data_IF_152098157444
#
_entry.id   IF_152098157444
#
_cell.length_a   1.000
_cell.length_b   1.000
_cell.length_c   1.000
_cell.angle_alpha   90.00
_cell.angle_beta   90.00
_cell.angle_gamma   90.00
#
_symmetry.space_group_name_H-M   'P 1'
#
loop_
_entity.id
_entity.type
_entity.pdbx_description
1 polymer ?
#
# COMPACT_ATOMS: atom_id res chain seq x y z
N UNK A 1 6.08 -39.79 13.69
CA UNK A 1 5.78 -38.70 12.65
C UNK A 1 6.82 -37.81 12.61
N UNK A 2 7.87 -37.44 11.70
CA UNK A 2 9.16 -36.80 11.96
C UNK A 2 8.28 -35.09 11.68
N UNK A 3 8.11 -34.74 13.06
CA UNK A 3 7.71 -33.22 13.00
C UNK A 3 8.91 -32.56 12.42
N UNK A 4 10.04 -32.29 12.08
CA UNK A 4 10.67 -31.39 11.20
C UNK A 4 10.46 -31.52 9.51
N UNK A 5 10.49 -32.87 9.03
CA UNK A 5 9.67 -33.00 7.42
C UNK A 5 8.35 -31.79 7.47
N UNK A 6 7.34 -32.84 8.25
CA UNK A 6 5.95 -32.18 8.55
C UNK A 6 5.57 -30.98 8.15
N UNK A 7 6.82 -29.60 8.88
CA UNK A 7 6.79 -28.65 9.22
C UNK A 7 7.30 -27.52 8.24
N UNK A 8 8.46 -28.17 7.71
CA UNK A 8 8.91 -27.95 6.53
C UNK A 8 8.43 -27.82 5.11
N UNK A 9 7.30 -28.86 5.06
CA UNK A 9 6.75 -29.74 3.43
C UNK A 9 5.83 -28.25 3.74
N UNK A 10 4.63 -27.89 5.02
CA UNK A 10 3.86 -27.21 5.26
C UNK A 10 4.26 -25.36 4.92
N UNK A 11 5.66 -25.42 5.53
CA UNK A 11 6.65 -24.10 4.71
C UNK A 11 6.48 -24.10 3.32
N UNK A 12 6.82 -24.52 2.82
CA UNK A 12 7.24 -24.69 1.16
C UNK A 12 5.09 -24.74 1.26
N UNK A 13 4.05 -25.19 1.72
CA UNK A 13 3.10 -24.85 1.10
C UNK A 13 2.71 -23.47 1.61
N UNK A 14 3.18 -22.94 2.31
CA UNK A 14 2.45 -21.09 2.76
C UNK A 14 3.37 -20.54 2.12
N UNK A 15 5.08 -20.40 1.38
CA UNK A 15 5.47 -19.88 0.96
C UNK A 15 5.64 -18.98 -0.56
N UNK A 16 4.70 -19.16 -1.07
CA UNK A 16 4.17 -19.09 -2.02
C UNK A 16 3.19 -17.68 -1.63
N UNK A 17 2.62 -17.85 -0.76
CA UNK A 17 1.46 -16.77 -0.21
C UNK A 17 2.60 -15.67 0.65
N UNK A 18 3.68 -15.96 1.00
CA UNK A 18 4.55 -15.17 1.36
C UNK A 18 4.54 -14.55 0.49
N UNK A 19 5.38 -14.38 -1.19
CA UNK A 19 6.00 -14.13 -1.73
C UNK A 19 4.98 -13.58 -1.96
N UNK A 20 3.62 -14.01 -2.40
CA UNK A 20 2.45 -13.26 -2.56
C UNK A 20 2.45 -11.07 -2.07
N UNK A 21 2.37 -11.61 -0.50
CA UNK A 21 1.90 -10.39 0.33
C UNK A 21 3.30 -9.78 0.10
N UNK A 22 4.37 -9.82 0.39
CA UNK A 22 5.66 -8.79 -0.14
C UNK A 22 5.79 -8.47 -1.26
N UNK A 23 4.82 -9.12 -2.42
CA UNK A 23 4.65 -7.90 -3.63
C UNK A 23 3.65 -7.41 -3.42
N UNK A 24 2.70 -7.63 -3.35
CA UNK A 24 1.28 -7.10 -2.77
C UNK A 24 1.83 -5.60 -2.04
N UNK A 25 2.29 -5.91 -0.97
CA UNK A 25 3.15 -4.79 0.13
C UNK A 25 4.30 -4.05 -0.63
N UNK A 26 4.93 -4.26 -1.71
CA UNK A 26 5.99 -3.51 -2.06
C UNK A 26 6.17 -1.78 -1.99
N UNK A 27 6.92 -0.96 -2.48
CA UNK A 27 7.13 0.23 -2.78
C UNK A 27 6.54 1.09 -1.28
N UNK A 28 6.05 2.14 -1.78
CA UNK A 28 5.60 2.66 -0.57
C UNK A 28 4.82 2.44 0.73
N UNK A 29 4.05 1.01 0.37
CA UNK A 29 3.27 -0.15 0.91
C UNK A 29 4.42 -0.88 1.69
N UNK A 30 5.50 -0.80 2.07
CA UNK A 30 6.27 -2.24 2.69
C UNK A 30 6.37 -2.18 4.18
N UNK A 31 5.82 -1.27 4.41
CA UNK A 31 6.11 -1.21 5.84
C UNK A 31 4.57 -1.89 6.85
N UNK A 32 4.05 -2.20 5.82
CA UNK A 32 2.98 -3.19 6.76
C UNK A 32 3.71 -4.28 6.70
N UNK A 33 4.52 -4.56 5.91
CA UNK A 33 5.40 -6.39 6.27
C UNK A 33 6.17 -5.91 7.29
N UNK A 34 6.90 -5.47 7.25
CA UNK A 34 7.68 -5.20 8.72
C UNK A 34 7.06 -5.40 9.91
N UNK A 35 5.88 -5.31 10.10
CA UNK A 35 5.31 -4.80 11.70
C UNK A 35 5.08 -5.83 12.04
N UNK A 36 4.27 -6.93 11.34
CA UNK A 36 3.76 -8.77 11.34
C UNK A 36 4.80 -9.33 12.60
N UNK A 37 4.15 -9.91 12.93
CA UNK A 37 5.00 -11.37 13.47
C UNK A 37 5.11 -12.82 12.51
N UNK A 38 6.05 -12.72 12.50
CA UNK A 38 6.33 -14.42 11.63
C UNK A 38 5.14 -15.17 11.75
N UNK A 39 4.28 -15.54 12.64
CA UNK A 39 3.34 -15.85 12.76
C UNK A 39 2.47 -15.85 12.03
N UNK A 40 1.88 -14.28 11.96
CA UNK A 40 0.91 -13.57 11.78
C UNK A 40 1.04 -13.34 10.37
N UNK A 41 2.53 -13.38 9.44
CA UNK A 41 2.82 -13.41 8.32
C UNK A 41 2.76 -14.81 7.44
N UNK A 42 2.46 -15.82 8.49
CA UNK A 42 2.78 -17.31 8.11
C UNK A 42 1.00 -17.57 7.81
N UNK A 43 0.38 -17.12 8.96
CA UNK A 43 -1.29 -16.80 8.81
C UNK A 43 -1.83 -16.56 7.93
N UNK A 44 -1.23 -15.78 7.51
CA UNK A 44 -2.52 -15.05 6.42
C UNK A 44 -2.21 -15.73 5.24
N UNK A 45 -0.95 -15.84 4.74
CA UNK A 45 0.13 -16.33 3.87
C UNK A 45 -0.55 -17.84 3.33
N UNK A 46 -1.10 -18.35 3.68
CA UNK A 46 -2.09 -20.08 3.71
C UNK A 46 -3.18 -19.78 2.78
N UNK A 47 -3.80 -18.58 2.61
CA UNK A 47 -5.17 -18.47 1.75
C UNK A 47 -4.35 -18.31 0.46
N UNK A 48 -3.67 -16.96 0.41
CA UNK A 48 -2.88 -17.05 -1.29
C UNK A 48 -2.32 -18.11 -1.41
N UNK A 49 -1.43 -18.47 -0.45
CA UNK A 49 -0.39 -19.51 -0.96
C UNK A 49 -0.68 -20.51 -1.58
N UNK A 50 -2.37 -21.44 -1.00
CA UNK A 50 -3.14 -22.72 -1.44
C UNK A 50 -3.76 -21.95 -2.69
N UNK A 51 -4.40 -20.22 -2.59
CA UNK A 51 -5.06 -20.28 -4.12
C UNK A 51 -3.97 -20.08 -5.41
N UNK A 52 -2.74 -20.01 -5.08
CA UNK A 52 -1.13 -20.18 -6.06
C UNK A 52 -0.91 -21.46 -6.65
N UNK A 53 -1.24 -22.40 -5.42
CA UNK A 53 -0.89 -23.69 -5.64
C UNK A 53 -1.93 -24.18 -6.59
N UNK A 54 -3.31 -23.83 -6.49
CA UNK A 54 -4.07 -24.13 -7.02
C UNK A 54 -4.11 -23.83 -8.58
N UNK A 55 -3.62 -22.83 -8.69
CA UNK A 55 -3.86 -21.84 -10.18
C UNK A 55 -2.41 -22.88 -10.69
N UNK A 56 -1.38 -23.01 -9.86
CA UNK A 56 -0.91 -24.09 -10.52
C UNK A 56 -0.97 -25.60 -11.08
N UNK A 57 -1.96 -25.79 -10.14
CA UNK A 57 -2.35 -27.33 -10.23
C UNK A 57 -2.93 -27.04 -11.72
N UNK A 58 -3.70 -26.59 -11.93
CA UNK A 58 -4.91 -26.45 -12.65
C UNK A 58 -4.11 -26.19 -14.08
N UNK A 59 -3.21 -25.30 -14.10
CA UNK A 59 -2.31 -25.14 -15.27
C UNK A 59 -1.57 -26.37 -15.91
N UNK A 60 -1.16 -27.00 -14.94
CA UNK A 60 -0.16 -28.03 -14.74
C UNK A 60 -1.37 -28.96 -15.79
N UNK A 61 -2.36 -29.61 -15.23
CA UNK A 61 -3.13 -30.28 -15.97
C UNK A 61 -3.65 -29.65 -17.03
N UNK A 62 -4.00 -28.74 -17.48
CA UNK A 62 -4.46 -28.08 -18.87
C UNK A 62 -3.13 -28.16 -19.79
N UNK A 63 -2.04 -27.63 -19.14
CA UNK A 63 -0.74 -27.26 -19.89
C UNK A 63 0.45 -28.90 -20.34
N UNK A 64 -0.03 -29.72 -19.80
CA UNK A 64 0.54 -30.62 -19.47
C UNK A 64 0.21 -32.14 -19.44
N UNK A 65 0.96 -33.58 -19.83
CA UNK A 65 0.02 -34.60 -19.51
C UNK A 65 0.31 -34.94 -18.21
N UNK A 66 0.88 -34.42 -17.19
CA UNK A 66 1.65 -34.74 -15.71
C UNK A 66 0.55 -34.42 -14.58
N UNK A 67 -0.10 -35.68 -14.03
CA UNK A 67 -1.43 -35.96 -12.88
C UNK A 67 -0.52 -35.57 -11.45
N UNK A 68 -0.91 -34.43 -10.80
CA UNK A 68 -0.30 -34.40 -9.56
C UNK A 68 -0.92 -35.37 -9.07
N UNK A 69 -0.22 -35.79 -7.98
CA UNK A 69 -0.50 -37.30 -6.74
C UNK A 69 -0.70 -36.83 -5.69
N UNK A 70 -2.28 -36.28 -4.82
CA UNK A 70 -2.30 -35.40 -3.74
C UNK A 70 -2.21 -36.20 -2.89
N UNK A 71 -2.22 -37.54 -2.87
CA UNK A 71 -1.98 -38.93 -2.04
C UNK A 71 -0.48 -38.56 -1.71
N UNK A 72 0.34 -38.65 -2.34
CA UNK A 72 1.73 -38.91 -1.42
C UNK A 72 1.59 -37.52 -0.94
N UNK A 73 1.34 -36.30 -1.16
CA UNK A 73 1.54 -35.15 0.15
C UNK A 73 0.76 -35.68 1.48
N UNK A 74 -0.70 -36.10 1.40
CA UNK A 74 -0.76 -36.52 2.43
C UNK A 74 -0.42 -37.70 2.78
N UNK A 75 0.31 -38.62 2.17
CA UNK A 75 1.12 -39.67 2.74
C UNK A 75 2.44 -38.96 3.65
N UNK A 76 3.47 -37.66 2.85
CA UNK A 76 4.32 -37.04 3.08
C UNK A 76 4.13 -36.70 4.47
N UNK A 77 2.53 -36.01 5.10
CA UNK A 77 2.12 -35.19 6.00
C UNK A 77 1.14 -35.81 7.32
N UNK A 78 0.70 -37.11 7.09
CA UNK A 78 0.60 -37.74 7.87
C UNK A 78 1.42 -38.75 8.44
N UNK A 79 2.12 -39.20 7.69
CA UNK A 79 3.15 -40.67 8.02
C UNK A 79 2.49 -41.37 7.01
N UNK A 80 3.10 -42.37 6.61
CA UNK A 80 2.25 -43.60 5.68
C UNK A 80 3.06 -44.66 6.88
N UNK A 81 2.06 -45.90 7.09
CA UNK A 81 1.98 -46.77 8.33
C UNK A 81 2.75 -47.84 7.67
N UNK A 82 2.72 -47.75 6.20
CA UNK A 82 3.87 -49.01 5.32
C UNK A 82 5.29 -48.30 4.92
N UNK A 83 5.83 -49.09 5.46
CA UNK A 83 7.73 -48.65 4.97
C UNK A 83 8.11 -49.02 3.69
N UNK A 84 7.23 -49.41 2.52
CA UNK A 84 7.67 -49.68 1.01
C UNK A 84 7.61 -48.74 0.83
N UNK A 85 6.01 -47.71 0.95
CA UNK A 85 5.28 -46.70 0.16
C UNK A 85 6.27 -45.28 0.35
N UNK A 86 6.88 -45.08 1.99
CA UNK A 86 7.84 -44.44 2.19
C UNK A 86 8.94 -44.19 1.59
N UNK A 87 9.58 -45.20 1.56
CA UNK A 87 11.16 -45.71 0.60
C UNK A 87 10.71 -44.90 -0.91
N UNK A 88 9.96 -45.42 -1.45
CA UNK A 88 9.44 -45.57 -2.76
C UNK A 88 9.61 -44.16 -3.42
N UNK A 89 8.87 -42.97 -2.01
CA UNK A 89 8.83 -41.80 -2.30
C UNK A 89 9.94 -41.28 -1.76
N UNK A 90 10.59 -41.32 -0.98
CA UNK A 90 11.85 -40.92 -0.70
C UNK A 90 12.82 -40.82 -1.96
N UNK A 91 12.95 -41.69 -2.36
CA UNK A 91 13.77 -42.68 -3.75
C UNK A 91 13.53 -41.68 -5.25
N UNK A 92 11.92 -41.58 -5.21
CA UNK A 92 11.34 -40.14 -6.18
C UNK A 92 11.62 -39.37 -5.90
N UNK A 93 11.91 -38.89 -4.43
CA UNK A 93 12.37 -37.23 -4.09
C UNK A 93 13.57 -36.70 -4.77
N UNK A 94 14.48 -37.58 -4.08
CA UNK A 94 15.84 -37.69 -4.47
C UNK A 94 16.05 -37.71 -6.35
N UNK A 95 15.55 -38.82 -6.76
CA UNK A 95 15.63 -38.46 -8.34
C UNK A 95 14.87 -37.56 -9.13
N UNK A 96 13.96 -37.00 -8.52
CA UNK A 96 13.37 -35.68 -9.29
C UNK A 96 13.48 -34.40 -8.23
N UNK A 97 14.41 -33.99 -7.80
CA UNK A 97 14.97 -33.32 -7.10
C UNK A 97 14.94 -31.64 -7.93
N UNK A 98 15.54 -31.85 -8.94
CA UNK A 98 15.68 -30.46 -9.40
C UNK A 98 14.47 -29.95 -9.96
N UNK A 99 13.34 -30.72 -10.74
CA UNK A 99 11.82 -30.23 -10.96
C UNK A 99 11.48 -30.38 -9.73
N UNK A 100 11.41 -30.39 -8.68
CA UNK A 100 10.43 -29.91 -7.54
C UNK A 100 10.81 -28.75 -7.10
N UNK A 101 12.39 -28.57 -7.39
CA UNK A 101 12.88 -27.31 -6.87
C UNK A 101 12.44 -26.11 -7.30
N UNK A 102 12.56 -26.47 -9.32
CA UNK A 102 12.37 -25.34 -10.15
C UNK A 102 9.88 -25.36 -10.28
N UNK A 103 9.57 -26.21 -9.97
CA UNK A 103 8.68 -26.17 -9.84
C UNK A 103 8.42 -24.77 -8.61
N UNK A 104 8.81 -25.37 -7.40
CA UNK A 104 8.70 -24.33 -6.09
C UNK A 104 9.16 -22.78 -6.46
N UNK A 105 10.71 -22.75 -7.11
CA UNK A 105 10.53 -21.58 -7.33
C UNK A 105 9.74 -20.85 -8.63
N UNK A 106 9.02 -22.04 -9.45
CA UNK A 106 7.44 -21.16 -10.04
C UNK A 106 6.77 -20.78 -9.49
N UNK A 107 6.08 -21.77 -8.48
CA UNK A 107 5.39 -20.90 -7.31
C UNK A 107 5.78 -19.49 -6.80
N UNK A 108 6.82 -19.26 -6.55
CA UNK A 108 6.99 -18.26 -5.41
C UNK A 108 7.17 -16.97 -6.65
N UNK A 109 7.35 -17.35 -7.82
CA UNK A 109 7.44 -16.41 -8.97
C UNK A 109 5.94 -16.22 -9.43
N UNK A 110 4.96 -17.13 -9.89
CA UNK A 110 3.80 -17.16 -9.68
C UNK A 110 2.72 -15.94 -8.67
N UNK A 111 3.53 -16.14 -7.30
CA UNK A 111 2.63 -15.45 -6.21
C UNK A 111 3.29 -14.38 -6.23
N UNK A 112 4.25 -14.22 -6.40
CA UNK A 112 5.04 -12.40 -6.69
C UNK A 112 4.33 -11.86 -7.91
N UNK A 113 4.14 -12.50 -8.98
CA UNK A 113 3.51 -11.86 -10.39
C UNK A 113 1.65 -11.17 -9.64
N UNK A 114 0.74 -12.39 -9.13
CA UNK A 114 -0.13 -12.59 -8.50
C UNK A 114 -0.10 -11.13 -7.64
N UNK A 115 0.77 -11.23 -6.69
CA UNK A 115 0.66 -10.17 -5.75
C UNK A 115 0.63 -9.05 -6.10
N UNK A 116 1.62 -8.97 -7.00
CA UNK A 116 2.08 -7.00 -8.15
C UNK A 116 0.55 -6.97 -8.96
N UNK A 117 0.37 -7.73 -9.40
CA UNK A 117 -1.00 -7.05 -10.06
C UNK A 117 -2.27 -7.16 -9.69
N UNK A 118 -2.54 -8.38 -8.74
CA UNK A 118 -3.29 -7.83 -7.35
C UNK A 118 -3.28 -6.29 -6.70
N UNK A 119 -1.62 -5.69 -6.30
CA UNK A 119 -1.80 -4.35 -5.97
C UNK A 119 -2.19 -3.28 -7.11
N UNK A 120 -1.94 -3.76 -8.12
CA UNK A 120 -1.98 -2.86 -9.39
C UNK A 120 -3.59 -2.59 -10.03
N UNK A 121 -4.32 -3.90 -9.66
CA UNK A 121 -5.95 -3.73 -9.91
C UNK A 121 -6.19 -3.05 -8.53
N UNK A 122 -6.03 -3.08 -7.67
CA UNK A 122 -6.56 -2.56 -6.33
C UNK A 122 -6.09 -1.04 -6.25
N UNK A 123 -5.13 -0.38 -6.73
CA UNK A 123 -4.94 0.94 -7.21
C UNK A 123 -5.67 1.56 -8.35
N UNK A 124 -5.51 0.70 -9.41
CA UNK A 124 -6.13 1.35 -10.36
C UNK A 124 -7.67 1.70 -10.19
N UNK A 125 -7.98 0.60 -9.83
CA UNK A 125 -9.86 0.78 -8.96
C UNK A 125 -10.07 1.64 -8.12
N UNK A 126 -8.81 2.01 -7.56
CA UNK A 126 -9.06 3.40 -6.43
C UNK A 126 -9.87 1.78 -4.94
N UNK A 127 -9.37 0.76 -5.12
CA UNK A 127 -10.42 -0.53 -4.15
C UNK A 127 -9.85 -0.20 -2.82
N UNK A 128 -8.41 0.27 -2.09
CA UNK A 128 -8.07 0.46 -1.15
C UNK A 128 -9.02 1.72 -0.48
N UNK A 129 -9.66 2.73 -1.04
CA UNK A 129 -9.86 4.11 -0.78
C UNK A 129 -11.53 3.46 -0.30
N UNK A 130 -12.17 2.85 -0.84
CA UNK A 130 -13.91 2.19 -0.98
C UNK A 130 -13.80 1.03 0.03
N UNK A 131 -12.75 0.02 -0.06
CA UNK A 131 -12.95 -0.81 0.92
C UNK A 131 -11.81 -1.13 1.96
N UNK A 132 -12.14 -1.07 2.98
CA UNK A 132 -11.10 -0.76 4.14
C UNK A 132 -10.41 -2.37 4.19
N UNK A 133 -10.90 -3.13 3.85
CA UNK A 133 -9.59 -4.55 4.24
C UNK A 133 -9.00 -5.09 2.58
N UNK A 134 -8.88 -3.63 1.75
CA UNK A 134 -7.86 -3.40 0.64
C UNK A 134 -7.15 -2.57 0.83
N UNK A 135 -7.25 -1.39 1.94
CA UNK A 135 -6.61 -0.22 2.43
C UNK A 135 -5.13 -1.03 2.86
N UNK A 136 -4.38 -0.18 2.47
CA UNK A 136 -2.51 -0.19 2.81
C UNK A 136 -2.31 0.24 3.70
N UNK A 137 -1.82 -0.18 4.64
CA UNK A 137 -0.91 -0.02 5.99
C UNK A 137 -0.06 1.40 6.01
N UNK A 138 -0.58 2.73 5.63
CA UNK A 138 0.17 4.11 5.37
C UNK A 138 -0.61 5.01 5.05
N UNK A 139 -1.07 5.70 6.40
CA UNK A 139 -1.91 6.66 6.66
C UNK A 139 -1.32 7.84 6.19
N UNK A 140 -0.05 8.11 6.16
CA UNK A 140 1.18 8.93 6.21
C UNK A 140 0.73 9.42 4.33
N UNK A 141 0.61 8.11 3.58
CA UNK A 141 0.91 8.67 1.92
C UNK A 141 -0.48 8.86 1.88
N UNK A 142 -1.56 8.42 2.38
CA UNK A 142 -2.55 8.64 2.00
C UNK A 142 -3.29 10.30 2.82
N UNK A 143 -2.91 10.57 3.22
CA UNK A 143 -2.28 12.36 3.89
C UNK A 143 -2.23 12.72 3.51
N UNK A 144 -1.00 12.85 3.08
CA UNK A 144 0.30 13.74 2.05
C UNK A 144 -0.07 13.92 0.46
N UNK A 145 -0.63 12.95 -0.12
CA UNK A 145 -1.61 12.29 -1.41
C UNK A 145 -2.68 13.37 -1.50
N UNK A 146 -3.39 13.52 -0.53
CA UNK A 146 -5.07 13.69 -0.43
C UNK A 146 -5.83 12.60 -0.32
N UNK A 147 -5.43 11.50 -0.93
CA UNK A 147 -6.50 10.39 -1.53
C UNK A 147 -7.16 9.90 0.03
N UNK A 148 -7.26 10.45 1.47
CA UNK A 148 -8.22 10.55 2.76
C UNK A 148 -8.90 11.27 2.13
N UNK A 149 -9.42 11.97 1.16
CA UNK A 149 -10.51 12.65 1.43
C UNK A 149 -11.31 11.77 -0.08
N UNK A 150 -11.22 11.22 -0.88
CA UNK A 150 -12.09 9.95 -1.55
C UNK A 150 -12.48 8.65 -0.40
N UNK A 151 -12.22 8.83 0.63
CA UNK A 151 -12.22 7.79 1.63
C UNK A 151 -13.62 7.47 2.17
N UNK A 152 -13.93 6.14 1.80
CA UNK A 152 -15.92 6.33 2.39
C UNK A 152 -15.78 6.39 3.64
N UNK A 153 -15.52 6.31 4.51
CA UNK A 153 -15.56 6.16 5.84
C UNK A 153 -15.69 7.89 6.63
N UNK A 154 -15.41 8.69 5.91
CA UNK A 154 -14.61 9.91 6.34
C UNK A 154 -15.64 11.26 5.55
N UNK A 155 -16.84 10.72 4.71
CA UNK A 155 -17.58 11.56 3.77
C UNK A 155 -18.22 12.50 4.89
N UNK A 156 -18.19 13.15 5.96
CA UNK A 156 -18.75 13.78 6.85
C UNK A 156 -18.25 15.05 6.99
N UNK A 157 -17.30 15.56 6.99
CA UNK A 157 -16.96 16.84 7.91
C UNK A 157 -15.73 17.62 6.56
N UNK A 158 -15.20 17.31 5.43
CA UNK A 158 -14.62 18.12 4.59
C UNK A 158 -15.32 19.11 3.80
N UNK A 159 -15.33 20.24 3.41
CA UNK A 159 -16.17 21.28 2.81
C UNK A 159 -15.59 21.13 1.38
N UNK A 160 -14.29 20.18 1.19
CA UNK A 160 -14.39 19.80 -0.01
C UNK A 160 -15.03 18.41 -0.65
N UNK A 161 -16.21 18.90 -1.67
CA UNK A 161 -16.80 17.60 -2.00
C UNK A 161 -16.27 17.03 -2.98
N UNK A 162 -16.19 15.30 -2.45
CA UNK A 162 -15.72 13.93 -2.51
C UNK A 162 -15.61 13.86 -4.09
N UNK A 163 -15.98 14.66 -5.12
CA UNK A 163 -15.84 14.29 -6.65
C UNK A 163 -14.03 15.35 -6.72
N UNK A 164 -14.10 15.90 -5.86
CA UNK A 164 -12.50 16.79 -6.92
C UNK A 164 -11.17 16.65 -6.08
N UNK A 165 -10.85 15.26 -5.38
CA UNK A 165 -9.89 15.06 -4.58
C UNK A 165 -9.16 13.99 -5.87
N UNK A 166 -9.42 13.79 -6.82
CA UNK A 166 -8.45 13.18 -8.09
C UNK A 166 -7.68 14.04 -8.93
N UNK A 167 -7.64 15.53 -8.50
CA UNK A 167 -7.10 16.23 -9.04
C UNK A 167 -6.33 17.45 -8.20
N UNK A 168 -5.84 17.19 -7.57
CA UNK A 168 -4.95 17.36 -6.26
C UNK A 168 -3.35 17.93 -6.86
N UNK A 169 -3.47 19.10 -7.26
CA UNK A 169 -2.02 19.67 -8.06
C UNK A 169 -0.57 19.55 -7.29
N UNK A 170 -0.77 20.33 -6.22
CA UNK A 170 0.30 20.47 -5.06
C UNK A 170 -0.56 20.23 -3.69
N UNK A 171 0.16 19.59 -2.41
CA UNK A 171 -0.16 20.00 -1.27
C UNK A 171 0.98 20.62 -0.44
N UNK A 172 0.16 21.94 0.64
CA UNK A 172 1.62 22.93 1.44
C UNK A 172 0.97 22.42 2.34
N UNK A 173 2.50 22.53 3.34
CA UNK A 173 2.96 22.33 4.38
C UNK A 173 3.04 23.11 5.37
N UNK A 174 2.24 23.85 6.24
CA UNK A 174 2.88 24.48 7.28
C UNK A 174 3.05 24.06 8.13
N UNK A 175 4.93 23.90 9.02
CA UNK A 175 5.03 23.03 9.44
C UNK A 175 5.93 23.75 10.98
N UNK A 176 5.34 23.60 12.03
CA UNK A 176 5.93 23.88 13.43
C UNK A 176 7.25 23.37 13.64
N UNK A 177 8.24 23.69 13.69
CA UNK A 177 9.31 23.18 14.51
C UNK A 177 10.00 23.88 15.98
N UNK A 178 10.67 22.64 16.11
CA UNK A 178 11.34 23.16 17.60
C UNK A 178 12.77 23.17 17.32
N UNK A 179 13.55 25.06 17.38
CA UNK A 179 14.97 24.81 17.60
C UNK A 179 15.13 25.38 19.04
N UNK A 180 16.19 25.32 19.61
CA UNK A 180 17.00 25.68 20.74
C UNK A 180 16.22 27.04 21.02
N UNK A 181 16.90 27.81 19.63
CA UNK A 181 16.53 29.51 20.19
C UNK A 181 14.75 30.05 19.98
N UNK A 182 14.45 28.91 19.92
CA UNK A 182 12.64 29.02 19.88
C UNK A 182 12.08 28.00 18.77
N UNK A 183 10.37 28.51 18.57
CA UNK A 183 9.94 27.58 17.79
C UNK A 183 9.81 28.41 16.33
N UNK A 184 9.66 27.98 15.59
CA UNK A 184 9.83 28.49 14.00
C UNK A 184 8.90 27.56 12.78
N UNK A 185 8.26 28.42 12.25
CA UNK A 185 7.04 27.64 11.43
C UNK A 185 7.58 28.04 10.17
N UNK A 186 7.35 27.12 9.19
CA UNK A 186 8.00 26.96 7.73
C UNK A 186 6.66 26.52 7.10
N UNK A 187 6.69 27.08 5.75
CA UNK A 187 5.71 27.11 4.65
C UNK A 187 6.33 26.23 3.55
N UNK A 188 6.12 25.45 2.79
CA UNK A 188 6.29 24.98 1.45
C UNK A 188 5.41 24.22 0.55
N UNK A 189 5.76 23.94 -0.20
CA UNK A 189 5.18 23.22 -1.11
C UNK A 189 5.85 21.27 -0.98
N UNK A 190 5.16 20.24 -0.28
CA UNK A 190 5.13 18.99 -0.04
C UNK A 190 5.87 18.26 -1.72
N UNK A 191 7.12 17.96 -2.20
CA UNK A 191 7.82 17.32 -3.28
C UNK A 191 7.82 15.78 -3.03
N UNK A 192 8.46 15.37 -1.61
CA UNK A 192 8.48 14.31 -1.22
C UNK A 192 8.34 14.39 0.27
N UNK A 193 8.64 13.07 0.91
CA UNK A 193 8.16 12.81 2.13
C UNK A 193 9.16 11.11 2.02
N UNK A 194 10.07 10.71 3.10
CA UNK A 194 10.51 9.84 3.59
C UNK A 194 9.89 9.12 4.81
N UNK A 195 9.79 7.58 5.26
CA UNK A 195 9.21 6.67 6.32
C UNK A 195 10.10 5.91 6.89
N UNK A 196 10.08 6.14 8.24
CA UNK A 196 10.99 5.25 8.75
C UNK A 196 10.47 3.78 8.92
N UNK A 197 11.25 2.55 8.98
CA UNK A 197 11.10 0.73 9.18
C UNK A 197 9.58 1.07 9.75
N UNK A 198 9.39 1.68 11.26
CA UNK A 198 7.91 1.49 11.64
C UNK A 198 6.82 2.16 10.81
N UNK A 199 7.03 2.84 9.71
CA UNK A 199 6.06 3.44 8.93
C UNK A 199 5.61 4.70 9.73
N UNK A 200 6.33 5.62 10.68
CA UNK A 200 6.66 7.21 10.87
C UNK A 200 7.23 7.62 9.93
N UNK A 201 6.95 8.86 9.95
CA UNK A 201 7.19 9.87 8.91
C UNK A 201 8.74 10.62 9.17
N UNK A 202 9.63 10.35 9.23
CA UNK A 202 10.97 10.89 8.86
C UNK A 202 11.47 11.32 8.53
N UNK A 203 11.62 11.83 7.55
CA UNK A 203 11.75 13.29 6.28
C UNK A 203 10.59 14.18 5.56
N UNK A 204 10.53 15.16 5.61
CA UNK A 204 9.97 16.24 5.00
C UNK A 204 10.70 17.14 3.89
N UNK A 205 10.23 16.99 2.68
CA UNK A 205 10.66 17.58 1.27
C UNK A 205 10.07 18.91 0.69
N UNK A 206 10.81 19.99 1.13
CA UNK A 206 9.64 21.31 0.92
C UNK A 206 10.20 22.13 -0.36
N UNK A 207 9.89 22.77 -1.51
CA UNK A 207 10.18 22.93 -2.31
C UNK A 207 9.59 24.92 -1.99
N UNK A 208 10.15 25.70 -2.49
CA UNK A 208 9.77 27.29 -2.42
C UNK A 208 9.21 27.61 -0.83
N UNK A 209 9.88 27.11 -0.07
CA UNK A 209 9.79 26.80 1.20
C UNK A 209 9.84 28.87 2.11
N UNK A 210 9.21 29.18 2.88
CA UNK A 210 9.45 30.26 3.66
C UNK A 210 9.23 29.95 5.17
N UNK A 211 9.97 30.42 5.58
CA UNK A 211 9.52 30.48 7.66
C UNK A 211 9.03 31.81 7.56
N UNK A 212 7.87 31.70 8.02
CA UNK A 212 6.63 32.55 8.80
C UNK A 212 7.30 32.72 10.17
N UNK A 213 7.41 33.99 10.58
CA UNK A 213 7.47 34.83 12.00
C UNK A 213 6.63 36.02 12.00
N UNK A 214 5.18 35.24 12.96
CA UNK A 214 4.53 36.15 13.92
C UNK A 214 5.30 37.40 14.95
N UNK A 215 5.59 38.47 14.54
CA UNK A 215 5.62 39.51 15.17
C UNK A 215 4.68 39.92 16.39
N UNK A 216 4.78 39.85 17.29
CA UNK A 216 3.63 40.23 18.58
C UNK A 216 3.97 41.65 18.42
N UNK A 217 3.19 42.51 18.55
CA UNK A 217 3.26 44.17 18.43
C UNK A 217 2.61 44.30 19.86
N UNK A 218 3.67 45.29 20.20
CA UNK A 218 3.26 45.64 21.72
C UNK A 218 1.99 45.46 21.89
N UNK A 219 1.05 44.87 21.87
CA UNK A 219 -0.29 44.80 22.64
C UNK A 219 -0.83 43.66 22.13
N UNK A 220 -1.71 42.67 22.84
CA UNK A 220 -2.01 41.58 22.98
C UNK A 220 -2.42 40.92 21.55
N UNK A 221 -2.35 41.38 20.82
CA UNK A 221 -2.84 41.20 18.93
C UNK A 221 -2.04 40.76 17.94
N UNK A 222 -1.74 39.94 17.15
CA UNK A 222 -0.49 39.61 16.74
C UNK A 222 -0.39 40.79 15.30
N UNK A 223 0.01 41.74 14.92
CA UNK A 223 -0.21 42.42 13.97
C UNK A 223 0.21 42.42 12.60
N UNK A 224 1.10 41.71 12.32
CA UNK A 224 1.92 41.78 11.32
C UNK A 224 2.99 39.90 10.89
N UNK A 225 2.25 39.18 9.91
CA UNK A 225 2.51 37.92 9.32
C UNK A 225 3.37 38.40 8.42
N UNK A 226 5.09 38.32 8.66
CA UNK A 226 6.41 38.10 7.60
C UNK A 226 6.63 36.76 7.38
N UNK A 227 6.99 36.62 6.21
CA UNK A 227 7.81 35.84 5.13
C UNK A 227 8.27 35.91 4.86
N UNK A 228 9.76 34.86 5.13
CA UNK A 228 11.61 35.45 5.04
C UNK A 228 11.29 34.19 3.86
N UNK A 229 11.85 34.24 2.63
CA UNK A 229 11.86 33.27 2.00
C UNK A 229 13.31 32.28 2.23
N UNK A 230 13.28 31.06 2.52
CA UNK A 230 14.64 30.12 2.39
C UNK A 230 15.49 29.90 1.24
N UNK A 231 16.31 30.33 1.13
CA UNK A 231 17.01 30.49 -0.09
C UNK A 231 17.92 28.81 -0.33
N UNK A 232 17.75 28.07 -1.53
CA UNK A 232 17.70 26.77 -1.53
C UNK A 232 16.63 25.87 -2.44
N UNK A 233 16.80 25.55 -3.31
CA UNK A 233 15.71 24.29 -4.24
C UNK A 233 15.06 23.39 -3.50
N UNK A 234 15.52 23.13 -2.25
CA UNK A 234 14.82 21.93 -1.85
C UNK A 234 15.13 22.13 0.04
N UNK A 235 13.96 22.08 0.98
CA UNK A 235 14.17 22.34 2.12
C UNK A 235 13.95 20.95 2.84
N UNK A 236 14.50 20.18 3.49
CA UNK A 236 14.71 19.19 4.15
C UNK A 236 14.34 19.27 5.43
N UNK A 237 13.11 18.64 6.29
CA UNK A 237 13.01 18.60 7.69
C UNK A 237 13.16 17.35 7.98
N UNK A 238 13.93 17.07 9.21
CA UNK A 238 13.50 15.40 9.91
C UNK A 238 12.61 16.01 10.64
N UNK A 239 11.64 14.97 10.33
CA UNK A 239 10.28 14.77 11.84
C UNK A 239 10.36 14.75 12.75
N UNK A 240 11.56 14.19 13.25
CA UNK A 240 11.83 14.25 14.74
C UNK A 240 11.91 15.70 15.41
N UNK A 241 12.59 16.98 14.84
CA UNK A 241 11.91 18.26 14.68
C UNK A 241 10.51 18.96 14.71
N UNK A 242 9.51 17.96 14.25
CA UNK A 242 8.21 18.71 13.90
C UNK A 242 7.44 19.07 15.24
N UNK A 243 6.82 19.43 15.64
CA UNK A 243 5.86 19.96 16.48
C UNK A 243 4.45 19.38 16.12
N UNK A 244 4.72 20.42 15.22
CA UNK A 244 2.76 20.19 14.51
C UNK A 244 3.08 20.40 13.14
N UNK A 245 1.95 19.69 12.32
CA UNK A 245 1.66 20.26 10.78
C UNK A 245 0.00 20.21 10.37
N UNK A 246 -0.07 21.64 9.47
CA UNK A 246 -1.31 21.70 8.73
C UNK A 246 -1.26 21.35 7.24
N UNK A 247 -2.13 20.76 6.70
CA UNK A 247 -1.69 20.33 5.33
C UNK A 247 -2.74 20.83 4.38
N UNK A 248 -2.63 21.71 3.38
CA UNK A 248 -3.83 22.27 2.57
C UNK A 248 -3.45 21.80 1.37
N UNK A 249 -4.40 21.65 0.62
CA UNK A 249 -4.70 20.38 -0.71
C UNK A 249 -5.13 21.39 -1.50
N UNK A 250 -4.40 21.83 -2.77
CA UNK A 250 -4.88 22.76 -3.81
C UNK A 250 -5.15 21.68 -5.24
N UNK A 251 -6.59 21.96 -5.64
CA UNK A 251 -6.97 21.48 -6.68
C UNK A 251 -6.75 22.35 -8.01
N UNK A 252 -6.31 21.71 -9.68
CA UNK A 252 -6.28 22.83 -10.19
C UNK A 252 -8.00 22.50 -11.41
N UNK A 253 -8.83 23.93 -10.86
CA UNK A 253 -9.97 24.23 -11.43
C UNK A 253 -10.05 23.47 -13.30
N UNK A 254 -8.98 23.87 -13.90
CA UNK A 254 -9.09 22.97 -15.16
C UNK A 254 -9.30 21.52 -15.36
N UNK A 255 -8.38 21.04 -14.64
CA UNK A 255 -8.65 18.95 -14.24
C UNK A 255 -9.85 18.70 -13.94
N UNK A 256 -10.75 19.80 -12.82
CA UNK A 256 -12.06 19.12 -12.65
C UNK A 256 -13.27 19.42 -13.46
N UNK A 257 -13.06 20.75 -14.07
CA UNK A 257 -14.17 21.02 -15.35
C UNK A 257 -14.29 19.98 -16.40
N UNK A 258 -13.10 19.63 -17.14
CA UNK A 258 -13.13 18.57 -18.05
C UNK A 258 -13.50 17.00 -17.85
N UNK A 259 -13.34 16.88 -17.05
CA UNK A 259 -14.08 15.20 -17.00
C UNK A 259 -15.52 15.10 -16.27
N UNK A 260 -15.89 16.52 -15.71
CA UNK A 260 -17.79 16.84 -15.25
C UNK A 260 -18.52 17.03 -16.45
N UNK A 261 -18.15 17.26 -17.19
CA UNK A 261 -18.94 17.68 -18.73
C UNK A 261 -19.11 16.18 -19.82
N UNK A 262 -19.06 15.13 -19.23
CA UNK A 262 -19.00 13.75 -19.96
C UNK A 262 -20.17 13.30 -18.84
N UNK A 263 -21.57 13.62 -18.93
CA UNK A 263 -22.64 12.64 -19.20
C UNK A 263 -23.63 13.80 -19.50
N UNK A 264 -24.37 12.87 -19.97
CA UNK A 264 -25.01 13.55 -21.45
C UNK A 264 -26.24 14.01 -21.60
N UNK A 265 -26.30 15.09 -22.85
CA UNK A 265 -27.27 16.00 -23.75
C UNK A 265 -28.33 15.07 -23.36
N UNK A 266 -29.27 15.92 -22.21
CA UNK A 266 -31.02 15.71 -22.19
C UNK A 266 -31.91 16.78 -21.22
N UNK A 267 -31.58 18.04 -21.19
CA UNK A 267 -32.40 19.17 -21.09
C UNK A 267 -34.04 18.55 -21.52
N UNK A 268 -34.83 18.61 -20.82
CA UNK A 268 -36.15 18.53 -20.62
C UNK A 268 -36.39 20.25 -20.64
N UNK A 269 -37.02 20.50 -21.51
CA UNK A 269 -37.19 21.91 -21.91
C UNK A 269 -38.98 21.67 -20.62
N UNK A 270 -38.43 22.81 -20.06
CA UNK A 270 -39.88 23.28 -19.25
C UNK A 270 -40.66 24.48 -20.29
N UNK A 271 -41.68 23.68 -20.62
CA UNK A 271 -42.65 24.98 -21.70
C UNK A 271 -43.72 25.40 -20.40
N UNK A 272 -43.72 26.29 -20.19
CA UNK A 272 -44.88 27.03 -19.60
C UNK A 272 -45.71 27.38 -20.09
N UNK A 273 -47.06 26.65 -20.58
CA UNK A 273 -47.95 27.37 -21.04
C UNK A 273 -49.38 28.24 -19.98
N UNK A 274 -48.59 29.55 -20.69
CA UNK A 274 -49.67 30.89 -20.38
C UNK A 274 -51.59 30.42 -20.99
N UNK A 275 -51.82 30.34 -20.23
CA UNK A 275 -53.03 30.53 -20.48
C UNK A 275 -54.79 29.68 -19.71
#
# INVERSE_FOLDING_TARGET
MNFLFATVLVLLLVSPGLAFFRAYYSDVFSIRYSRLTVTDQLFRSVVPGLTVQLIAFWCIGQFTPYYVRLDLIGFLLLGAKEDNTLRTSFDNLAVHLAPIIAYHVGLLMLGALLGWGFRRLVRRTKADRRFRALRFDNAWHYLLTGEILEMSDQKSHSTIQLKEASHISYVLLDILIKLEQGNTLYSGILERYELGEAGNLDALYLTGAHRKQLLTGTGDEPTEVRYYPVDGDLLVIPYAQVLNMNITYFIDEKTAREEGDTEPEGEPTIQIEEN
#
